data_IF_554767576359
#
_entry.id   IF_554767576359
#
_cell.length_a   1.000
_cell.length_b   1.000
_cell.length_c   1.000
_cell.angle_alpha   90.00
_cell.angle_beta   90.00
_cell.angle_gamma   90.00
#
_symmetry.space_group_name_H-M   'P 1'
#
loop_
_entity.id
_entity.type
_entity.pdbx_description
1 polymer ?
#
# COMPACT_ATOMS: atom_id res chain seq x y z
N UNK A 1 0.01 -7.31 13.09
CA UNK A 1 -0.89 -6.44 13.27
C UNK A 1 -1.94 -7.01 12.16
N UNK A 2 -3.34 -5.87 12.74
CA UNK A 2 -4.63 -6.19 11.47
C UNK A 2 -4.89 -4.95 10.65
N UNK A 3 -4.91 -5.06 9.50
CA UNK A 3 -5.38 -3.65 8.67
C UNK A 3 -6.86 -4.43 7.59
N UNK A 4 -7.23 -3.93 7.08
CA UNK A 4 -8.21 -3.91 6.01
C UNK A 4 -8.37 -3.28 4.14
N UNK A 5 -8.63 -4.45 3.92
CA UNK A 5 -8.45 -3.95 2.36
C UNK A 5 -10.43 -4.55 1.84
N UNK A 6 -10.45 -3.67 0.82
CA UNK A 6 -11.67 -3.24 0.32
C UNK A 6 -11.64 -4.01 -1.17
N UNK A 7 -12.55 -5.14 -1.86
CA UNK A 7 -12.62 -5.44 -2.64
C UNK A 7 -13.89 -5.47 -3.55
N UNK A 8 -14.56 -5.32 -4.71
CA UNK A 8 -15.75 -5.60 -5.73
C UNK A 8 -15.49 -7.07 -5.42
N UNK A 9 -14.09 -7.76 -5.60
CA UNK A 9 -13.79 -9.07 -6.45
C UNK A 9 -14.16 -9.86 -5.04
N UNK A 10 -14.22 -11.36 -4.93
CA UNK A 10 -14.07 -11.77 -4.21
C UNK A 10 -12.49 -12.94 -4.74
N UNK A 11 -11.73 -13.23 -3.89
CA UNK A 11 -10.33 -14.08 -3.77
C UNK A 11 -9.57 -14.20 -2.60
N UNK A 12 -8.83 -15.79 -3.05
CA UNK A 12 -8.41 -16.06 -1.39
C UNK A 12 -6.93 -15.92 -1.33
N UNK A 13 -6.39 -15.04 -2.28
CA UNK A 13 -5.34 -14.44 -2.40
C UNK A 13 -4.97 -13.20 -2.94
N UNK A 14 -3.80 -12.53 -2.09
CA UNK A 14 -3.82 -11.06 -3.14
C UNK A 14 -2.80 -11.89 -4.31
N UNK A 15 -2.90 -10.87 -5.43
CA UNK A 15 -1.91 -11.16 -6.60
C UNK A 15 -1.58 -9.79 -6.72
N UNK A 16 -0.14 -9.42 -6.82
CA UNK A 16 0.74 -8.47 -7.00
C UNK A 16 0.70 -8.16 -8.75
N UNK A 17 0.47 -9.24 -9.80
CA UNK A 17 0.45 -9.08 -11.27
C UNK A 17 -0.68 -8.32 -11.49
N UNK A 18 -1.88 -7.93 -10.99
CA UNK A 18 -2.76 -7.00 -11.34
C UNK A 18 -2.55 -5.63 -10.76
N UNK A 19 -1.47 -5.34 -10.27
CA UNK A 19 -0.70 -4.23 -9.37
C UNK A 19 -1.06 -3.09 -10.27
N UNK A 20 -2.04 -1.98 -9.92
CA UNK A 20 -1.70 -0.58 -10.59
C UNK A 20 -2.60 -0.57 -11.69
N UNK A 21 -3.40 -1.35 -11.67
CA UNK A 21 -4.62 -1.57 -12.61
C UNK A 21 -5.74 -0.85 -11.53
N UNK A 22 -6.36 0.52 -12.81
CA UNK A 22 -7.42 1.09 -11.97
C UNK A 22 -6.70 2.31 -11.21
N UNK A 23 -6.69 2.49 -9.72
CA UNK A 23 -5.90 3.57 -9.66
C UNK A 23 -4.18 4.04 -9.71
N UNK A 24 -3.73 2.89 -10.32
CA UNK A 24 -2.57 3.47 -10.38
C UNK A 24 -1.61 2.97 -8.99
N UNK A 25 -0.14 3.73 -9.61
CA UNK A 25 0.75 3.40 -8.09
C UNK A 25 1.56 4.89 -7.35
N UNK A 26 -0.11 5.32 -7.21
CA UNK A 26 0.76 6.95 -6.32
C UNK A 26 1.33 6.45 -5.20
N UNK A 27 1.56 5.72 -4.49
CA UNK A 27 2.06 5.24 -2.75
C UNK A 27 3.24 3.78 -3.42
N UNK A 28 3.21 3.24 -4.30
CA UNK A 28 3.90 2.61 -4.66
C UNK A 28 3.51 1.25 -5.35
N UNK A 29 4.57 0.12 -5.47
CA UNK A 29 3.81 -1.08 -5.50
C UNK A 29 3.74 -1.96 -4.21
N UNK A 30 2.36 -2.69 -4.55
CA UNK A 30 2.55 -3.59 -3.36
C UNK A 30 0.79 -3.42 -3.48
N UNK A 31 0.40 -4.62 -2.13
CA UNK A 31 -0.74 -4.51 -1.12
C UNK A 31 -1.23 -3.65 -0.57
N UNK A 32 -2.70 -2.71 -0.71
CA UNK A 32 -3.08 -1.59 0.10
C UNK A 32 -3.77 -2.00 0.55
N UNK A 33 -3.72 -1.87 2.01
CA UNK A 33 -4.12 -1.79 3.35
C UNK A 33 -4.47 -0.53 3.75
N UNK A 34 -5.84 -0.56 5.01
CA UNK A 34 -6.19 0.51 5.61
C UNK A 34 -6.31 0.17 7.54
N UNK A 35 -6.11 0.88 7.95
CA UNK A 35 -6.04 0.81 9.65
C UNK A 35 -7.67 1.00 9.67
N UNK A 36 -8.73 1.67 8.94
CA UNK A 36 -9.65 2.12 9.10
C UNK A 36 -10.75 1.56 8.11
N UNK A 37 -11.73 0.42 8.41
CA UNK A 37 -12.61 -0.36 8.19
C UNK A 37 -13.38 0.43 6.93
N UNK A 38 -14.15 1.65 7.36
CA UNK A 38 -15.00 2.25 6.26
C UNK A 38 -14.07 2.88 5.05
N UNK A 39 -12.61 3.13 5.33
CA UNK A 39 -11.34 3.37 4.33
C UNK A 39 -11.30 2.41 3.24
N UNK A 40 -11.05 0.91 3.86
CA UNK A 40 -10.80 0.36 3.51
C UNK A 40 -12.32 -0.43 2.12
N UNK A 41 -13.53 -0.09 3.20
CA UNK A 41 -14.93 -0.49 2.60
C UNK A 41 -14.92 0.64 1.12
N UNK A 42 -14.66 1.86 1.07
CA UNK A 42 -14.87 2.86 0.17
C UNK A 42 -14.05 2.02 -0.98
N UNK A 43 -12.34 1.39 -0.71
CA UNK A 43 -12.15 1.03 -1.92
C UNK A 43 -12.76 -0.51 -2.63
N UNK A 44 -13.72 -1.15 -2.04
CA UNK A 44 -14.83 -2.10 -2.72
C UNK A 44 -15.55 -1.69 -3.87
N UNK A 45 -15.97 -0.32 -4.25
CA UNK A 45 -16.15 -0.01 -5.43
C UNK A 45 -15.22 -0.49 -6.84
N UNK A 46 -16.41 -0.68 -7.68
CA UNK A 46 -15.99 -1.00 -8.70
C UNK A 46 -15.85 0.50 -9.40
N UNK A 47 -14.09 0.35 -9.98
CA UNK A 47 -13.62 1.86 -10.98
C UNK A 47 -14.16 2.21 -12.03
N UNK A 48 -15.32 1.37 -12.33
CA UNK A 48 -16.31 2.28 -13.21
C UNK A 48 -18.15 2.49 -12.83
N UNK A 49 -18.46 3.81 -13.61
CA UNK A 49 -19.75 4.23 -12.72
C UNK A 49 -20.49 3.46 -13.51
N UNK A 50 -20.33 2.70 -14.60
CA UNK A 50 -20.89 1.69 -15.77
C UNK A 50 -21.23 0.18 -14.58
N UNK A 51 -20.10 0.04 -14.17
CA UNK A 51 -19.97 -1.55 -13.38
C UNK A 51 -20.76 -1.11 -12.11
N UNK A 52 -21.96 -2.13 -12.35
CA UNK A 52 -22.65 -2.07 -10.95
C UNK A 52 -22.17 -3.44 -10.45
N UNK A 53 -21.25 -3.19 -9.39
CA UNK A 53 -20.82 -4.55 -8.51
C UNK A 53 -21.85 -4.57 -7.63
N UNK A 54 -22.46 -6.36 -7.93
CA UNK A 54 -23.74 -6.84 -7.01
C UNK A 54 -22.98 -6.76 -5.55
N UNK A 55 -21.41 -7.14 -5.46
CA UNK A 55 -20.79 -7.16 -4.27
C UNK A 55 -20.00 -6.53 -3.76
N UNK A 56 -19.61 -6.12 -2.53
CA UNK A 56 -18.58 -5.67 -2.02
C UNK A 56 -17.77 -6.85 -1.10
N UNK A 57 -16.45 -7.17 -0.50
CA UNK A 57 -15.64 -7.46 0.15
C UNK A 57 -14.78 -6.80 0.64
N UNK A 58 -15.11 -7.47 2.02
CA UNK A 58 -13.96 -6.50 3.31
C UNK A 58 -13.14 -7.81 3.63
N UNK A 59 -11.52 -7.31 3.38
CA UNK A 59 -10.63 -8.34 4.16
C UNK A 59 -10.22 -8.22 5.42
N UNK A 60 -10.02 -8.95 6.09
CA UNK A 60 -9.15 -8.35 7.58
C UNK A 60 -8.29 -9.29 7.01
N UNK A 61 -6.98 -8.59 6.91
CA UNK A 61 -5.79 -8.96 6.91
C UNK A 61 -4.58 -8.88 8.13
N UNK A 62 -3.54 -9.60 8.09
CA UNK A 62 -2.56 -9.58 9.02
C UNK A 62 -1.41 -9.46 8.64
N UNK A 63 -0.72 -8.49 8.70
CA UNK A 63 0.53 -8.15 8.51
C UNK A 63 1.70 -8.09 9.54
N UNK A 64 2.75 -8.66 9.86
CA UNK A 64 4.17 -8.54 10.79
C UNK A 64 4.17 -6.90 11.43
N UNK A 65 4.44 -7.19 12.51
CA UNK A 65 3.98 -6.02 13.10
C UNK A 65 4.96 -4.69 12.56
N UNK A 66 5.53 -3.55 12.65
CA UNK A 66 6.01 -2.54 12.29
C UNK A 66 7.38 -2.64 13.32
N UNK A 67 8.56 -2.19 13.21
CA UNK A 67 9.76 -1.85 13.58
C UNK A 67 9.99 -1.07 13.16
N UNK A 68 11.39 -0.21 13.60
CA UNK A 68 12.03 1.15 13.31
C UNK A 68 12.54 0.71 11.61
N UNK A 69 12.92 -0.53 11.78
CA UNK A 69 13.92 -0.87 10.19
C UNK A 69 12.58 -1.50 9.23
N UNK A 70 11.88 -2.07 9.44
CA UNK A 70 11.13 -2.66 8.00
C UNK A 70 10.02 -1.84 7.68
N UNK A 71 10.04 -0.84 7.68
CA UNK A 71 9.10 -0.03 6.99
C UNK A 71 9.81 1.18 6.59
N UNK A 72 9.12 2.22 5.44
CA UNK A 72 9.64 3.70 5.21
C UNK A 72 8.11 4.77 5.49
N UNK A 73 8.38 5.36 5.67
CA UNK A 73 7.29 6.37 6.08
C UNK A 73 7.21 7.22 4.94
N UNK A 74 5.82 8.11 3.90
CA UNK A 74 5.69 8.64 2.74
C UNK A 74 6.29 9.78 3.03
N UNK A 75 6.13 10.66 3.72
CA UNK A 75 6.77 12.16 4.33
C UNK A 75 7.67 12.13 5.22
N UNK A 76 7.99 11.09 5.84
CA UNK A 76 9.23 11.27 6.98
C UNK A 76 10.60 11.08 6.33
N UNK A 77 11.95 11.43 6.96
CA UNK A 77 12.96 10.82 7.07
C UNK A 77 13.24 9.46 6.55
N UNK A 78 14.19 8.65 6.17
CA UNK A 78 14.05 7.09 6.25
C UNK A 78 15.36 7.06 7.44
N UNK A 79 15.07 6.16 7.81
CA UNK A 79 16.05 5.51 8.51
C UNK A 79 17.26 5.32 8.27
N UNK A 80 18.66 5.68 9.24
CA UNK A 80 19.74 5.25 9.00
C UNK A 80 20.29 4.11 8.32
N UNK A 81 19.84 2.35 9.12
CA UNK A 81 19.86 1.18 8.85
C UNK A 81 19.26 1.39 8.14
N UNK A 82 17.86 1.56 7.35
CA UNK A 82 17.18 1.38 5.87
C UNK A 82 18.43 1.86 4.86
N UNK A 83 18.77 3.22 5.38
CA UNK A 83 19.52 3.74 4.09
C UNK A 83 20.68 2.92 3.95
N UNK A 84 21.76 2.69 4.60
CA UNK A 84 22.89 1.97 4.91
C UNK A 84 22.34 0.67 3.97
N UNK A 85 21.81 -0.06 4.34
CA UNK A 85 21.62 -1.09 3.45
C UNK A 85 20.97 -1.35 1.99
N UNK A 86 20.42 -0.17 1.50
CA UNK A 86 19.82 -0.02 0.57
C UNK A 86 21.31 0.38 -0.30
N UNK A 87 21.91 1.49 0.34
CA UNK A 87 23.47 1.99 -0.84
C UNK A 87 24.04 0.83 -0.50
N UNK A 88 24.58 -0.02 0.10
CA UNK A 88 25.33 -1.23 -0.04
C UNK A 88 24.90 -1.86 -0.91
N UNK A 89 23.50 -2.16 -1.26
CA UNK A 89 22.73 -3.01 -2.14
C UNK A 89 23.20 -2.74 -3.62
N UNK A 90 22.68 -1.20 -3.38
CA UNK A 90 23.02 -0.31 -4.77
C UNK A 90 24.62 -0.22 -5.26
N UNK A 91 25.62 0.03 -4.18
CA UNK A 91 27.26 0.23 -4.49
C UNK A 91 27.21 1.97 -4.71
N UNK A 92 25.65 2.84 -4.48
CA UNK A 92 26.02 4.39 -4.36
C UNK A 92 24.80 5.21 -3.57
N UNK A 93 26.00 6.18 -3.17
CA UNK A 93 25.45 7.13 -2.10
C UNK A 93 24.07 7.64 -1.99
N UNK A 94 22.66 7.35 -1.44
CA UNK A 94 21.90 8.24 -1.31
C UNK A 94 21.95 9.34 -1.29
N UNK A 95 21.54 10.84 -2.21
CA UNK A 95 21.73 11.95 -1.71
C UNK A 95 20.21 12.65 -0.46
N UNK A 96 21.22 13.75 0.66
CA UNK A 96 20.83 13.94 1.42
C UNK A 96 19.14 14.54 1.03
N UNK A 97 18.69 15.20 0.01
CA UNK A 97 17.34 15.38 -0.16
C UNK A 97 16.50 14.12 -0.79
N UNK A 98 17.14 13.18 -0.65
CA UNK A 98 16.60 12.27 -1.03
C UNK A 98 15.98 11.23 0.18
N UNK A 99 16.69 11.03 1.13
CA UNK A 99 16.67 10.65 2.48
C UNK A 99 15.88 11.02 3.16
N UNK A 100 15.43 12.33 3.27
CA UNK A 100 14.53 12.96 3.95
C UNK A 100 12.91 12.58 4.08
N UNK A 101 12.95 12.00 2.83
CA UNK A 101 11.22 11.76 2.66
C UNK A 101 11.64 10.55 1.95
N UNK A 102 10.69 9.37 2.29
CA UNK A 102 10.50 8.29 1.76
C UNK A 102 10.24 7.52 0.60
N UNK A 103 9.11 8.98 -0.16
CA UNK A 103 8.60 8.90 -1.39
C UNK A 103 9.65 8.96 -2.22
N UNK A 104 10.50 10.24 -1.99
CA UNK A 104 11.55 10.55 -2.85
C UNK A 104 12.71 9.57 -2.74
N UNK A 105 12.95 9.02 -1.36
CA UNK A 105 13.79 7.81 -1.93
C UNK A 105 13.55 6.72 -2.20
N UNK A 106 11.97 5.86 -2.17
CA UNK A 106 11.80 4.81 -3.13
C UNK A 106 11.86 5.37 -4.31
N UNK A 107 11.51 6.24 -5.02
CA UNK A 107 11.77 7.05 -6.88
C UNK A 107 13.36 6.80 -6.96
N UNK A 108 13.88 7.08 -5.92
CA UNK A 108 15.08 7.04 -6.24
C UNK A 108 15.87 5.66 -6.54
N UNK A 109 15.66 4.96 -5.78
CA UNK A 109 15.84 3.11 -5.67
C UNK A 109 15.34 2.52 -6.81
N UNK A 110 13.97 3.38 -7.78
CA UNK A 110 13.30 3.11 -8.92
C UNK A 110 14.44 3.51 -10.40
N UNK A 111 14.65 4.97 -9.69
CA UNK A 111 15.51 5.17 -11.15
C UNK A 111 17.01 4.89 -10.91
N UNK A 112 17.68 4.57 -9.99
CA UNK A 112 18.89 3.78 -9.92
C UNK A 112 19.11 2.62 -10.44
N UNK A 113 17.92 1.60 -9.74
CA UNK A 113 18.03 0.09 -10.48
C UNK A 113 17.71 0.20 -12.29
N UNK A 114 16.84 1.28 -12.51
CA UNK A 114 16.33 0.71 -13.96
C UNK A 114 17.62 2.03 -14.93
N UNK A 115 18.32 2.78 -14.58
CA UNK A 115 19.18 3.42 -15.28
C UNK A 115 18.66 4.78 -15.84
N UNK A 116 16.95 5.37 -15.11
CA UNK A 116 16.33 5.57 -15.65
C UNK A 116 16.27 7.44 -15.23
N UNK A 117 15.88 8.11 -15.67
CA UNK A 117 15.67 9.57 -15.08
C UNK A 117 13.94 10.02 -14.57
N UNK A 118 13.40 8.66 -15.20
CA UNK A 118 11.96 9.03 -14.56
C UNK A 118 11.48 7.84 -14.02
N UNK A 119 10.39 8.43 -12.74
CA UNK A 119 9.67 7.06 -12.34
C UNK A 119 8.94 6.64 -13.04
N UNK A 120 9.15 4.72 -12.93
CA UNK A 120 8.23 3.88 -14.37
C UNK A 120 7.30 3.01 -13.56
N UNK A 121 6.84 2.32 -13.79
CA UNK A 121 6.14 0.86 -13.03
C UNK A 121 6.80 -0.33 -12.97
N UNK A 122 7.71 -0.43 -13.79
CA UNK A 122 8.99 -1.34 -13.72
C UNK A 122 9.86 -0.97 -12.19
N UNK A 123 10.05 0.46 -12.57
CA UNK A 123 11.18 0.54 -11.34
C UNK A 123 10.44 0.64 -10.24
N UNK A 124 9.19 1.30 -10.02
CA UNK A 124 8.12 1.07 -8.55
C UNK A 124 8.11 -0.38 -8.27
N UNK A 125 8.08 -1.49 -9.27
CA UNK A 125 7.77 -2.77 -8.97
C UNK A 125 9.44 -3.18 -8.11
N UNK A 126 10.33 -2.84 -8.96
CA UNK A 126 11.73 -3.51 -8.64
C UNK A 126 12.25 -3.12 -7.48
N UNK A 127 12.16 -1.63 -7.19
CA UNK A 127 12.10 -0.73 -6.07
C UNK A 127 11.77 -1.67 -4.48
N UNK A 128 9.90 -1.99 -4.83
CA UNK A 128 9.71 -2.68 -4.13
C UNK A 128 9.97 -3.97 -3.81
N UNK A 129 10.79 -5.13 -4.45
CA UNK A 129 11.16 -6.26 -4.41
C UNK A 129 12.34 -5.98 -3.71
N UNK A 130 13.37 -5.19 -3.56
CA UNK A 130 14.89 -4.66 -3.40
C UNK A 130 14.60 -4.78 -1.79
N UNK A 131 13.31 -3.83 -1.76
CA UNK A 131 13.18 -3.07 -0.08
C UNK A 131 12.98 -4.42 0.67
N UNK A 132 12.13 -5.05 0.11
CA UNK A 132 11.22 -6.62 0.77
C UNK A 132 12.32 -7.13 0.96
N UNK A 133 13.36 -7.63 -0.07
CA UNK A 133 14.26 -8.31 0.11
C UNK A 133 15.57 -8.15 1.29
N UNK A 134 15.85 -6.56 1.49
CA UNK A 134 16.24 -6.10 2.76
C UNK A 134 15.74 -5.98 3.76
N UNK A 135 14.41 -6.38 4.29
CA UNK A 135 13.79 -6.65 5.47
C UNK A 135 12.57 -5.67 5.26
N UNK A 136 12.55 -4.62 4.25
CA UNK A 136 11.89 -3.02 4.65
C UNK A 136 10.18 -3.67 3.56
N UNK A 137 9.40 -4.35 4.25
CA UNK A 137 8.10 -4.70 3.81
C UNK A 137 6.48 -3.89 3.41
N UNK A 138 6.96 -2.72 4.14
CA UNK A 138 6.09 -1.83 4.03
C UNK A 138 6.75 -0.02 3.51
N UNK A 139 6.16 0.83 2.51
CA UNK A 139 5.81 1.93 2.98
C UNK A 139 4.66 2.89 3.29
N UNK A 140 4.32 3.26 4.24
CA UNK A 140 3.30 3.92 4.93
C UNK A 140 3.27 5.15 4.80
N UNK A 141 2.02 5.86 4.62
CA UNK A 141 1.55 7.03 4.82
C UNK A 141 0.32 7.40 5.53
N UNK A 142 0.29 8.65 6.41
CA UNK A 142 -0.56 9.62 6.65
C UNK A 142 -1.62 9.84 5.42
N UNK A 143 -3.05 9.56 5.93
CA UNK A 143 -3.92 9.85 5.08
C UNK A 143 -4.81 10.83 6.01
N UNK A 144 -4.49 11.99 5.34
CA UNK A 144 -4.84 13.53 5.27
C UNK A 144 -5.81 14.46 5.31
N UNK A 145 -6.83 13.87 4.16
CA UNK A 145 -7.38 14.04 3.32
C UNK A 145 -8.72 14.49 4.06
N UNK A 146 -9.44 13.51 5.12
CA UNK A 146 -10.31 13.37 5.89
C UNK A 146 -10.15 14.18 7.51
N UNK A 147 -9.61 15.38 7.62
CA UNK A 147 -9.99 15.95 8.75
C UNK A 147 -11.20 15.73 9.38
N UNK A 148 -11.02 15.55 10.89
CA UNK A 148 -10.09 15.48 11.51
C UNK A 148 -9.39 13.92 12.18
N UNK A 149 -9.70 13.14 10.99
CA UNK A 149 -9.16 11.52 11.27
C UNK A 149 -7.35 11.27 10.75
N UNK A 150 -6.69 11.02 11.62
CA UNK A 150 -5.85 10.55 11.24
C UNK A 150 -6.05 8.75 11.22
N UNK A 151 -6.09 8.34 9.74
CA UNK A 151 -5.70 7.09 9.03
C UNK A 151 -4.50 6.82 8.29
N UNK A 152 -3.90 5.74 8.94
CA UNK A 152 -2.30 5.27 8.42
C UNK A 152 -3.23 4.51 7.34
N UNK A 153 -2.17 4.78 6.22
CA UNK A 153 -2.57 3.61 5.15
C UNK A 153 -1.13 2.44 4.95
N UNK A 154 -1.24 1.77 3.88
CA UNK A 154 0.24 0.61 4.07
C UNK A 154 0.63 0.06 2.32
N UNK A 155 1.27 0.19 1.84
CA UNK A 155 1.89 -0.32 0.66
C UNK A 155 2.80 -1.62 1.26
N UNK A 156 2.27 -2.74 1.40
CA UNK A 156 3.43 -4.06 1.48
C UNK A 156 3.29 -4.45 -0.04
N UNK A 157 4.93 -4.66 0.43
CA UNK A 157 5.35 -4.62 -0.73
C UNK A 157 6.05 -6.18 -1.35
N UNK A 158 5.46 -6.69 -1.00
CA UNK A 158 5.03 -8.46 -1.25
C UNK A 158 4.34 -8.90 -0.75
N UNK A 159 2.80 -9.92 -1.38
CA UNK A 159 2.11 -10.25 -0.97
C UNK A 159 1.71 -11.32 0.08
N UNK A 160 3.24 -11.91 0.05
CA UNK A 160 3.30 -13.18 1.21
C UNK A 160 3.22 -12.73 2.36
N UNK A 161 3.64 -11.47 2.45
CA UNK A 161 3.59 -10.88 4.21
C UNK A 161 2.13 -10.39 4.07
N UNK A 162 0.69 -10.65 3.27
CA UNK A 162 -0.59 -9.93 3.33
C UNK A 162 -1.35 -11.47 4.04
N UNK A 163 -1.61 -11.80 4.89
CA UNK A 163 -2.23 -12.78 5.57
C UNK A 163 -3.65 -12.46 5.23
N UNK A 164 -4.60 -13.06 4.43
CA UNK A 164 -6.05 -12.91 4.68
C UNK A 164 -6.55 -13.75 5.73
N UNK A 165 -7.32 -13.15 6.71
CA UNK A 165 -7.68 -13.92 7.82
C UNK A 165 -9.15 -14.23 8.24
N UNK A 166 -9.63 -13.07 7.25
CA UNK A 166 -11.32 -13.29 7.64
C UNK A 166 -11.41 -12.38 5.99
N UNK A 167 -12.77 -12.93 5.16
CA UNK A 167 -13.30 -12.30 4.10
C UNK A 167 -15.24 -12.03 5.05
N UNK A 168 -15.27 -10.97 4.60
CA UNK A 168 -16.98 -10.18 4.48
C UNK A 168 -17.28 -10.03 3.72
N UNK A 169 -19.01 -10.32 3.02
CA UNK A 169 -19.85 -9.64 2.50
C UNK A 169 -20.03 -8.34 2.98
N UNK A 170 -19.83 -6.76 2.23
CA UNK A 170 -20.54 -6.08 2.91
C UNK A 170 -21.43 -5.07 2.28
N UNK A 171 -22.40 -4.09 2.67
CA UNK A 171 -23.41 -3.42 2.43
C UNK A 171 -22.98 -1.89 2.44
N UNK A 172 -22.60 -1.31 1.73
CA UNK A 172 -22.36 0.16 1.62
C UNK A 172 -23.06 1.34 0.86
N UNK A 173 -23.71 2.20 1.79
CA UNK A 173 -24.65 3.30 1.28
C UNK A 173 -23.75 4.74 1.31
N UNK A 174 -24.11 5.48 0.28
CA UNK A 174 -23.45 6.63 -0.16
C UNK A 174 -24.58 7.80 0.80
N UNK A 175 -23.84 8.11 1.69
CA UNK A 175 -24.39 9.14 2.59
C UNK A 175 -23.72 10.54 3.41
N UNK A 176 -24.42 11.54 2.30
CA UNK A 176 -23.52 12.94 2.86
C UNK A 176 -22.29 12.86 2.04
N UNK A 177 -22.40 12.70 0.95
CA UNK A 177 -20.98 12.57 -0.37
C UNK A 177 -19.91 11.15 0.46
N UNK A 178 -20.05 10.76 1.60
CA UNK A 178 -19.23 9.55 1.94
C UNK A 178 -19.96 8.31 2.00
N UNK A 179 -19.37 7.52 1.49
CA UNK A 179 -19.74 5.88 2.17
C UNK A 179 -18.98 5.52 3.23
N UNK A 180 -20.48 4.51 3.11
CA UNK A 180 -20.96 3.93 5.27
C UNK A 180 -21.20 2.71 4.70
N UNK A 181 -20.77 1.90 5.86
CA UNK A 181 -21.00 0.77 5.78
C UNK A 181 -22.24 -0.04 6.78
N UNK A 182 -23.18 -0.50 5.98
CA UNK A 182 -24.48 -0.47 6.50
C UNK A 182 -24.37 -2.05 7.27
N UNK A 183 -23.95 -2.90 6.45
CA UNK A 183 -23.81 -4.24 7.07
C UNK A 183 -22.81 -5.52 6.65
N UNK A 184 -22.62 -6.13 7.17
CA UNK A 184 -21.35 -7.42 7.06
C UNK A 184 -22.17 -8.88 7.73
N UNK A 185 -21.38 -9.67 6.58
CA UNK A 185 -21.94 -11.02 6.64
C UNK A 185 -20.71 -11.55 6.55
N UNK A 186 -20.50 -12.30 7.07
CA UNK A 186 -19.11 -13.84 6.92
C UNK A 186 -19.01 -14.42 5.61
N UNK A 187 -18.19 -14.67 4.70
CA UNK A 187 -18.10 -15.54 3.34
C UNK A 187 -17.79 -16.77 3.61
#
# INVERSE_FOLDING_TARGET
MQLYHGSPELFDAFDLSTAGEGSGLKFGYGVYLSEVITNAAHYSQPHSLEAEAPNHYLYTVEIPDLTEDNHITFTDPVAASIVERVEQELGVKAPEKVIADGKEFRKWIAMTLLGTKKNTFAGEKAAAELLNRLGVLYIIWPYTWTKPYKMTQFAVFDASNARIVKVERISIALKCKKYVLTSRQDV
#
